data_IF_777343370024
#
_entry.id   IF_777343370024
#
_cell.length_a   1.000
_cell.length_b   1.000
_cell.length_c   1.000
_cell.angle_alpha   90.00
_cell.angle_beta   90.00
_cell.angle_gamma   90.00
#
_symmetry.space_group_name_H-M   'P 1'
#
loop_
_entity.id
_entity.type
_entity.pdbx_description
1 polymer ?
#
# COMPACT_ATOMS: atom_id res chain seq x y z
N UNK A 1 -17.29 4.72 -5.87
CA UNK A 1 -17.43 6.32 -6.00
C UNK A 1 -18.11 6.97 -4.32
N UNK A 2 -18.89 6.01 -3.54
CA UNK A 2 -19.25 6.74 -2.44
C UNK A 2 -17.51 6.56 -1.43
N UNK A 3 -16.85 5.94 -1.86
CA UNK A 3 -15.25 6.18 -1.22
C UNK A 3 -15.10 7.18 -1.78
N UNK A 4 -14.52 7.43 -2.95
CA UNK A 4 -13.76 8.48 -3.21
C UNK A 4 -14.57 10.12 -2.65
N UNK A 5 -16.10 10.00 -2.79
CA UNK A 5 -16.89 11.10 -2.20
C UNK A 5 -16.77 11.50 -0.93
N UNK A 6 -16.70 10.57 -0.21
CA UNK A 6 -16.50 10.73 1.79
C UNK A 6 -14.91 10.10 1.85
N UNK A 7 -13.62 10.94 0.69
CA UNK A 7 -12.49 10.71 0.90
C UNK A 7 -11.81 11.36 2.35
N UNK A 8 -12.08 12.76 1.94
CA UNK A 8 -11.77 14.16 2.40
C UNK A 8 -12.40 14.25 4.19
N UNK A 9 -13.54 13.26 4.35
CA UNK A 9 -14.00 12.97 5.55
C UNK A 9 -13.25 11.81 6.67
N UNK A 10 -12.73 11.02 5.71
CA UNK A 10 -12.15 9.83 6.43
C UNK A 10 -10.43 10.15 6.15
N UNK A 11 -9.61 11.42 5.50
CA UNK A 11 -8.61 11.33 5.55
C UNK A 11 -8.30 12.07 6.67
N UNK A 12 -7.60 11.72 7.88
CA UNK A 12 -6.64 12.06 8.41
C UNK A 12 -5.50 12.83 8.99
N UNK A 13 -4.92 13.18 7.88
CA UNK A 13 -4.08 14.69 7.25
C UNK A 13 -4.80 15.71 7.45
N UNK A 14 -6.30 15.62 7.02
CA UNK A 14 -7.05 16.73 7.19
C UNK A 14 -7.19 17.56 8.75
N UNK A 15 -6.90 16.44 9.75
CA UNK A 15 -7.56 17.32 11.16
C UNK A 15 -6.48 17.82 10.82
N UNK A 16 -6.39 18.93 12.49
CA UNK A 16 -5.76 20.07 12.58
C UNK A 16 -4.39 19.48 13.38
N UNK A 17 -4.61 18.23 14.09
CA UNK A 17 -3.42 17.60 14.97
C UNK A 17 -3.67 16.63 15.34
N UNK A 18 -3.14 15.15 15.08
CA UNK A 18 -3.03 14.31 15.61
C UNK A 18 -1.65 13.36 15.67
N UNK A 19 -1.69 12.62 16.69
CA UNK A 19 -0.49 11.53 17.02
C UNK A 19 -0.94 10.10 16.93
N UNK A 20 -0.19 9.33 16.33
CA UNK A 20 -0.77 8.01 16.95
C UNK A 20 1.12 7.25 16.84
N UNK A 21 1.19 6.23 17.07
CA UNK A 21 2.45 5.11 17.29
C UNK A 21 1.58 4.11 15.66
N UNK A 22 2.59 3.62 14.56
CA UNK A 22 2.34 2.33 13.53
C UNK A 22 3.24 1.73 14.14
N UNK A 23 2.93 0.90 13.49
CA UNK A 23 3.61 -0.50 12.94
C UNK A 23 3.69 -0.96 11.55
N UNK A 24 4.82 -0.58 11.18
CA UNK A 24 4.62 -0.70 9.61
C UNK A 24 5.73 -2.01 9.10
N UNK A 25 5.50 -2.67 8.49
CA UNK A 25 6.18 -4.25 7.62
C UNK A 25 6.67 -3.80 6.02
N UNK A 26 7.58 -3.80 5.77
CA UNK A 26 8.05 -3.83 4.69
C UNK A 26 8.75 -5.06 4.02
N UNK A 27 8.41 -5.84 2.78
CA UNK A 27 8.71 -7.34 2.64
C UNK A 27 9.23 -6.88 0.93
N UNK A 28 10.53 -7.27 0.81
CA UNK A 28 10.69 -7.21 -0.83
C UNK A 28 10.95 -8.39 -0.99
N UNK A 29 10.57 -8.97 -2.16
CA UNK A 29 10.20 -10.17 -2.49
C UNK A 29 11.30 -10.01 -4.54
N UNK A 30 12.30 -11.02 -4.82
CA UNK A 30 12.56 -10.95 -6.19
C UNK A 30 10.87 -11.41 -7.38
N UNK A 31 11.05 -10.78 -8.29
CA UNK A 31 10.30 -11.47 -9.23
C UNK A 31 10.58 -12.27 -9.72
N UNK A 32 10.52 -13.47 -10.78
CA UNK A 32 11.59 -13.98 -11.69
C UNK A 32 10.82 -13.42 -13.00
N UNK A 33 11.37 -12.54 -13.41
CA UNK A 33 11.26 -12.34 -15.18
C UNK A 33 10.49 -13.36 -16.07
N UNK A 34 9.45 -13.05 -16.61
CA UNK A 34 8.22 -14.07 -17.05
C UNK A 34 9.26 -15.17 -18.36
N UNK A 35 10.20 -14.74 -18.55
CA UNK A 35 10.44 -15.89 -19.55
C UNK A 35 12.43 -15.93 -19.91
N UNK A 36 13.18 -15.92 -19.03
CA UNK A 36 14.48 -16.40 -18.88
C UNK A 36 14.79 -17.46 -19.57
N UNK A 37 15.48 -16.74 -20.60
CA UNK A 37 16.19 -18.65 -21.28
C UNK A 37 17.38 -18.93 -20.26
N UNK A 38 18.15 -18.48 -19.52
CA UNK A 38 19.00 -18.91 -18.56
C UNK A 38 18.82 -19.84 -17.73
N UNK A 39 18.95 -21.07 -17.74
CA UNK A 39 18.25 -21.88 -16.59
C UNK A 39 19.40 -21.55 -15.24
N UNK A 40 20.25 -20.69 -15.51
CA UNK A 40 21.13 -20.66 -13.95
C UNK A 40 20.51 -19.39 -13.46
N UNK A 41 20.05 -17.79 -14.62
CA UNK A 41 19.20 -17.21 -13.77
C UNK A 41 18.05 -17.79 -12.49
N UNK A 42 17.44 -18.52 -13.34
CA UNK A 42 15.97 -19.17 -13.43
C UNK A 42 15.84 -20.02 -11.82
N UNK A 43 17.27 -21.03 -11.57
CA UNK A 43 17.30 -21.96 -10.40
C UNK A 43 17.92 -20.57 -9.19
N UNK A 44 18.67 -19.68 -9.53
CA UNK A 44 18.75 -18.66 -8.78
C UNK A 44 17.70 -17.63 -8.17
N UNK A 45 16.54 -17.50 -9.15
CA UNK A 45 15.21 -17.04 -8.63
C UNK A 45 14.26 -17.77 -7.95
N UNK A 46 14.25 -19.19 -8.27
CA UNK A 46 13.48 -20.18 -7.74
C UNK A 46 13.70 -20.08 -6.40
N UNK A 47 15.54 -20.41 -6.09
CA UNK A 47 15.92 -19.70 -4.72
C UNK A 47 15.91 -18.85 -3.65
N UNK A 48 15.54 -17.63 -4.47
CA UNK A 48 15.46 -16.45 -4.08
C UNK A 48 14.19 -16.11 -3.58
N UNK A 49 12.94 -17.28 -3.96
CA UNK A 49 11.78 -16.93 -4.08
C UNK A 49 10.67 -17.81 -3.29
N UNK A 50 12.18 -18.61 -2.14
CA UNK A 50 11.58 -19.19 -1.19
C UNK A 50 11.78 -18.24 0.11
N UNK A 51 12.69 -17.27 -0.11
CA UNK A 51 13.36 -16.11 0.88
C UNK A 51 13.00 -14.85 0.52
N UNK A 52 12.26 -13.94 1.72
CA UNK A 52 12.33 -12.51 1.20
C UNK A 52 13.61 -12.13 1.08
N UNK A 53 13.68 -11.55 0.53
CA UNK A 53 15.30 -10.39 -0.24
C UNK A 53 15.51 -9.63 1.47
N UNK A 54 14.11 -8.62 1.53
CA UNK A 54 14.42 -8.08 2.79
C UNK A 54 13.40 -7.60 3.37
N UNK A 55 13.53 -8.08 4.69
CA UNK A 55 12.01 -7.26 5.76
C UNK A 55 12.58 -6.50 6.53
N UNK A 56 11.60 -5.21 6.64
CA UNK A 56 12.07 -4.34 7.68
C UNK A 56 10.86 -4.22 7.95
N UNK A 57 10.81 -4.12 9.55
CA UNK A 57 9.58 -4.11 10.73
C UNK A 57 10.05 -2.40 11.30
N UNK A 58 9.17 -1.64 11.15
CA UNK A 58 9.30 -0.63 12.08
C UNK A 58 8.13 -0.05 13.08
N UNK A 59 8.44 0.54 14.26
CA UNK A 59 7.29 0.73 15.30
C UNK A 59 7.85 2.23 15.28
N UNK A 60 7.15 3.13 14.90
CA UNK A 60 7.12 4.75 14.59
C UNK A 60 6.08 5.07 15.68
N UNK A 61 6.55 6.66 16.06
CA UNK A 61 4.91 7.65 16.28
C UNK A 61 5.16 8.58 15.46
N UNK A 62 4.15 9.10 15.05
CA UNK A 62 4.27 10.36 14.11
C UNK A 62 3.12 11.18 14.63
N UNK A 63 3.41 12.18 14.99
CA UNK A 63 2.84 13.30 15.26
C UNK A 63 2.42 14.27 13.65
N UNK A 64 1.44 15.39 13.79
CA UNK A 64 1.07 16.61 13.15
C UNK A 64 0.58 17.17 13.51
N UNK A 65 1.06 18.36 12.60
CA UNK A 65 0.17 19.95 13.61
C UNK A 65 -0.11 20.70 12.22
N UNK A 66 -1.11 20.73 11.29
CA UNK A 66 -1.78 21.63 10.62
C UNK A 66 -1.07 23.27 10.30
N UNK A 67 -0.16 23.49 9.47
CA UNK A 67 -0.37 22.98 8.15
C UNK A 67 0.15 22.03 7.83
N UNK A 68 1.44 22.06 7.99
CA UNK A 68 2.82 21.01 7.18
C UNK A 68 3.50 20.68 8.11
N UNK A 69 3.49 20.29 9.32
CA UNK A 69 4.22 20.00 10.50
C UNK A 69 4.20 18.73 10.59
N UNK A 70 4.34 17.75 9.86
CA UNK A 70 4.61 16.74 10.38
C UNK A 70 6.20 16.16 10.76
N UNK A 71 6.09 15.22 12.31
CA UNK A 71 7.22 15.08 12.56
C UNK A 71 7.17 13.19 13.08
N UNK A 72 7.93 12.46 12.11
CA UNK A 72 7.93 10.89 12.28
C UNK A 72 9.30 10.61 13.32
N UNK A 73 9.05 9.87 13.97
CA UNK A 73 10.28 9.50 15.11
C UNK A 73 10.12 7.31 15.09
N UNK A 74 10.80 6.85 14.75
CA UNK A 74 11.38 5.69 14.50
C UNK A 74 11.68 4.79 15.95
N UNK A 75 10.87 4.35 16.68
CA UNK A 75 11.22 4.31 17.91
C UNK A 75 11.81 2.88 18.05
N UNK A 76 11.15 2.07 17.04
CA UNK A 76 12.00 0.58 17.07
C UNK A 76 12.37 0.25 15.87
N UNK A 77 13.22 -0.08 15.16
CA UNK A 77 13.44 -1.11 13.93
C UNK A 77 14.26 -2.28 13.97
N UNK A 78 13.73 -3.35 12.79
CA UNK A 78 14.30 -4.48 12.92
C UNK A 78 14.57 -4.96 11.13
N UNK A 79 15.34 -4.83 10.84
CA UNK A 79 15.94 -5.26 9.42
C UNK A 79 16.66 -6.81 9.21
N UNK A 80 15.84 -7.37 8.36
CA UNK A 80 16.79 -9.13 8.28
C UNK A 80 16.51 -8.93 6.52
N UNK A 81 17.71 -9.53 5.83
CA UNK A 81 17.94 -10.20 4.66
C UNK A 81 19.03 -9.43 3.65
N UNK A 82 19.26 -8.90 2.49
CA UNK A 82 20.48 -8.58 2.16
C UNK A 82 20.63 -7.56 2.66
N UNK A 83 22.24 -7.82 2.98
CA UNK A 83 22.38 -6.34 3.57
C UNK A 83 23.57 -5.68 2.53
N UNK A 84 22.86 -5.30 1.39
CA UNK A 84 22.91 -3.86 0.15
C UNK A 84 22.58 -2.58 0.84
N UNK A 85 23.57 -1.48 0.73
CA UNK A 85 22.72 -0.40 0.98
C UNK A 85 22.22 0.58 -0.20
N UNK A 86 21.80 0.29 -0.88
CA UNK A 86 20.73 0.35 -1.92
C UNK A 86 19.49 -0.11 -1.24
N UNK A 87 19.41 -1.18 -0.54
CA UNK A 87 17.72 -1.35 0.09
C UNK A 87 17.44 -0.75 0.97
N UNK A 88 18.47 -0.08 1.55
CA UNK A 88 18.44 0.88 3.02
C UNK A 88 18.22 2.20 2.60
N UNK A 89 18.13 2.67 1.56
CA UNK A 89 17.70 3.37 0.99
C UNK A 89 16.10 3.42 0.21
N UNK A 90 15.79 2.59 -0.07
CA UNK A 90 14.51 1.56 -0.60
C UNK A 90 13.74 1.68 0.40
N UNK A 91 14.09 1.08 1.73
CA UNK A 91 13.30 1.23 2.91
C UNK A 91 12.99 2.99 3.52
N UNK A 92 13.41 3.83 3.12
CA UNK A 92 13.18 5.30 3.56
C UNK A 92 12.46 5.55 2.58
N UNK A 93 12.35 5.09 1.08
CA UNK A 93 11.57 5.71 -0.05
C UNK A 93 10.04 5.54 0.34
N UNK A 94 9.98 4.02 1.02
CA UNK A 94 8.50 3.47 1.25
C UNK A 94 7.34 3.91 2.44
N UNK A 95 8.71 4.35 2.85
CA UNK A 95 7.90 4.73 4.99
C UNK A 95 6.76 5.91 5.15
N UNK A 96 5.72 5.98 3.72
CA UNK A 96 5.04 6.63 4.26
C UNK A 96 4.00 6.68 3.07
N UNK A 97 3.78 5.55 2.40
CA UNK A 97 2.49 5.19 1.49
C UNK A 97 0.89 5.72 2.06
N UNK A 98 0.17 6.67 1.74
CA UNK A 98 -1.27 7.20 2.22
C UNK A 98 -1.94 6.77 0.95
N UNK A 99 -3.03 6.01 1.29
CA UNK A 99 -4.08 5.73 0.26
C UNK A 99 -5.14 6.83 0.28
N UNK A 100 -5.02 7.50 1.19
CA UNK A 100 -5.91 9.04 0.78
C UNK A 100 -5.32 10.30 -0.26
N UNK A 101 -3.85 9.85 -0.75
CA UNK A 101 -3.49 10.79 -1.36
C UNK A 101 -3.77 10.31 -2.82
N UNK A 102 -4.06 11.61 -4.25
CA UNK A 102 -4.30 10.71 -5.49
C UNK A 102 -3.65 10.13 -6.19
N UNK A 103 -2.30 9.73 -5.64
CA UNK A 103 -1.25 9.23 -6.36
C UNK A 103 -0.62 8.61 -5.30
N UNK A 104 -0.09 7.47 -5.42
CA UNK A 104 0.65 6.46 -4.29
C UNK A 104 2.66 6.24 -5.20
N UNK A 105 2.96 6.83 -4.99
CA UNK A 105 4.49 6.57 -4.90
C UNK A 105 4.95 5.31 -4.36
N UNK A 106 5.64 4.37 -5.07
CA UNK A 106 6.47 3.18 -4.96
C UNK A 106 7.83 3.20 -5.79
N UNK A 107 9.04 3.02 -5.05
CA UNK A 107 10.19 3.18 -5.68
C UNK A 107 10.51 4.42 -6.70
N UNK A 108 10.13 5.37 -6.79
CA UNK A 108 10.27 6.67 -7.62
C UNK A 108 9.30 7.00 -8.71
N UNK A 109 8.13 5.84 -8.78
CA UNK A 109 7.11 5.43 -9.99
C UNK A 109 6.08 5.75 -9.12
N UNK A 110 4.92 7.19 -9.98
CA UNK A 110 3.93 7.22 -9.62
C UNK A 110 2.34 6.80 -10.09
N UNK A 111 1.99 5.90 -8.99
CA UNK A 111 0.32 4.78 -9.56
C UNK A 111 -0.49 6.14 -9.15
N UNK A 112 -1.38 5.68 -10.40
CA UNK A 112 -2.76 6.63 -9.97
C UNK A 112 -3.69 5.69 -8.94
N UNK A 113 -3.86 6.49 -7.66
CA UNK A 113 -4.68 5.61 -6.44
C UNK A 113 -5.88 5.45 -6.92
N UNK A 114 -6.53 3.82 -6.71
CA UNK A 114 -7.69 3.51 -6.77
C UNK A 114 -9.03 4.47 -6.17
N UNK A 115 -8.42 5.05 -5.53
CA UNK A 115 -9.52 5.61 -4.97
C UNK A 115 -9.47 7.03 -4.92
N UNK A 116 -8.55 7.72 -5.92
CA UNK A 116 -8.62 9.12 -6.64
C UNK A 116 -9.71 8.98 -7.52
N UNK A 117 -9.71 10.86 -7.51
CA UNK A 117 -11.03 11.30 -8.59
C UNK A 117 -10.98 10.86 -10.00
N UNK A 118 -12.05 10.02 -10.29
CA UNK A 118 -12.46 9.55 -11.78
C UNK A 118 -11.80 8.08 -11.80
N UNK A 119 -11.51 7.43 -10.66
CA UNK A 119 -10.28 6.46 -10.91
C UNK A 119 -11.53 5.14 -11.20
N UNK A 120 -12.77 5.29 -11.11
CA UNK A 120 -13.73 4.17 -11.57
C UNK A 120 -13.77 3.66 -13.50
N UNK A 121 -12.86 4.98 -13.60
CA UNK A 121 -13.05 4.77 -15.35
C UNK A 121 -11.87 4.41 -15.66
N UNK A 122 -10.65 4.08 -14.73
CA UNK A 122 -9.56 3.78 -14.90
C UNK A 122 -9.29 2.03 -14.28
N UNK A 123 -9.62 1.88 -13.57
CA UNK A 123 -10.21 0.85 -12.45
C UNK A 123 -11.31 -0.46 -12.43
N UNK A 124 -11.41 -1.34 -12.80
CA UNK A 124 -12.31 -2.16 -12.91
C UNK A 124 -12.44 -2.80 -11.15
N UNK A 125 -13.30 -3.06 -10.44
CA UNK A 125 -13.83 -3.37 -9.18
C UNK A 125 -14.84 -4.52 -9.05
N UNK A 126 -14.63 -5.43 -8.17
CA UNK A 126 -15.39 -6.46 -8.31
C UNK A 126 -16.01 -6.37 -6.83
N UNK A 127 -16.30 -6.74 -6.44
CA UNK A 127 -16.73 -6.95 -4.61
C UNK A 127 -16.77 -8.83 -4.65
N UNK A 128 -16.22 -8.87 -3.45
CA UNK A 128 -15.66 -10.44 -4.03
C UNK A 128 -16.46 -11.11 -2.31
N UNK A 129 -16.38 -9.82 -1.31
CA UNK A 129 -17.32 -10.60 -0.05
C UNK A 129 -17.79 -9.44 0.95
N UNK A 130 -18.68 -9.67 1.57
CA UNK A 130 -19.00 -8.71 2.63
C UNK A 130 -18.50 -9.48 3.90
N UNK A 131 -18.47 -8.40 4.27
CA UNK A 131 -17.67 -9.29 5.94
C UNK A 131 -18.45 -8.68 7.62
N UNK A 132 -18.54 -9.40 8.60
CA UNK A 132 -19.77 -8.14 9.77
C UNK A 132 -18.39 -8.66 10.87
N UNK A 133 -18.10 -7.55 10.58
CA UNK A 133 -17.01 -7.18 11.79
C UNK A 133 -17.12 -5.89 13.09
N UNK A 134 -17.04 -6.24 14.56
CA UNK A 134 -17.22 -5.64 15.45
C UNK A 134 -18.88 -4.42 15.08
N UNK A 135 -19.69 -5.01 14.51
CA UNK A 135 -20.94 -4.56 14.57
C UNK A 135 -21.36 -3.82 13.35
N UNK A 136 -20.17 -3.38 12.49
CA UNK A 136 -20.20 -3.24 10.96
C UNK A 136 -20.10 -3.81 9.93
N UNK A 137 -20.58 -3.28 9.12
CA UNK A 137 -20.44 -4.10 7.79
C UNK A 137 -19.30 -3.76 6.76
N UNK A 138 -18.28 -4.88 5.82
CA UNK A 138 -17.16 -4.27 5.33
C UNK A 138 -17.17 -5.01 3.75
N UNK A 139 -17.24 -4.36 2.97
CA UNK A 139 -17.31 -4.80 1.87
C UNK A 139 -16.06 -4.84 1.15
N UNK A 140 -15.67 -6.41 1.08
CA UNK A 140 -14.14 -6.74 0.60
C UNK A 140 -14.33 -6.59 -0.96
N UNK A 141 -13.15 -6.16 -1.95
CA UNK A 141 -12.98 -5.48 -2.90
C UNK A 141 -12.06 -5.45 -3.71
N UNK A 142 -11.99 -6.68 -4.42
CA UNK A 142 -10.38 -6.35 -5.32
C UNK A 142 -10.76 -4.79 -6.79
N UNK A 143 -9.38 -4.68 -7.44
CA UNK A 143 -9.43 -3.70 -7.86
C UNK A 143 -8.34 -4.42 -8.89
N UNK A 144 -8.59 -4.15 -10.34
CA UNK A 144 -7.40 -4.19 -11.17
C UNK A 144 -7.18 -3.06 -12.58
N UNK A 145 -6.47 -2.53 -13.04
CA UNK A 145 -6.71 -1.78 -14.28
C UNK A 145 -7.34 -2.04 -15.31
N UNK A 146 -8.43 -0.87 -15.39
CA UNK A 146 -9.54 -1.31 -16.73
C UNK A 146 -8.94 -1.50 -18.34
N UNK A 147 -9.19 -2.45 -18.62
CA UNK A 147 -8.96 -3.10 -20.18
C UNK A 147 -8.78 -1.90 -20.98
N UNK A 148 -7.49 -2.19 -21.95
CA UNK A 148 -7.54 -1.21 -22.88
C UNK A 148 -6.53 0.41 -22.24
N UNK A 149 -6.87 0.39 -21.02
CA UNK A 149 -5.69 1.32 -20.30
C UNK A 149 -4.34 1.38 -20.10
N UNK A 150 -3.44 2.52 -20.85
CA UNK A 150 -2.04 2.11 -20.39
C UNK A 150 -1.88 3.68 -19.75
N UNK A 151 -1.54 3.20 -18.04
CA UNK A 151 -1.23 4.04 -17.35
C UNK A 151 -0.63 3.60 -16.27
N UNK A 152 0.57 3.76 -15.17
CA UNK A 152 1.19 3.48 -13.94
C UNK A 152 -0.01 2.97 -13.29
N UNK A 153 -0.58 1.75 -12.82
CA UNK A 153 -1.71 0.85 -12.04
C UNK A 153 -0.83 0.19 -11.08
N UNK A 154 -1.98 0.24 -10.16
CA UNK A 154 -1.90 -1.24 -8.71
C UNK A 154 -2.78 -2.12 -9.20
N UNK A 155 -2.81 -2.85 -8.75
CA UNK A 155 -4.06 -4.09 -8.13
C UNK A 155 -4.31 -4.47 -6.82
N UNK A 156 -5.00 -5.17 -6.85
CA UNK A 156 -5.28 -5.58 -4.92
C UNK A 156 -6.44 -5.53 -4.11
N UNK A 157 -6.68 -5.32 -3.25
CA UNK A 157 -8.10 -5.44 -2.53
C UNK A 157 -8.25 -4.36 -1.54
N UNK A 158 -8.97 -3.80 -1.34
CA UNK A 158 -9.59 -2.78 -0.27
C UNK A 158 -11.14 -3.51 0.56
N UNK A 159 -10.44 -3.17 1.75
CA UNK A 159 -11.94 -3.28 2.36
C UNK A 159 -12.48 -2.24 2.87
N UNK A 160 -13.69 -2.10 2.80
CA UNK A 160 -14.24 -0.72 3.08
C UNK A 160 -15.59 -0.80 3.72
N UNK A 161 -15.38 -0.15 4.64
CA UNK A 161 -16.64 0.08 5.67
C UNK A 161 -17.78 0.81 5.24
N UNK A 162 -18.76 -0.01 4.99
CA UNK A 162 -20.10 0.28 4.43
C UNK A 162 -20.62 1.27 4.74
N UNK A 163 -20.71 1.77 6.12
CA UNK A 163 -21.26 3.05 6.80
C UNK A 163 -20.49 4.33 6.54
N UNK A 164 -19.49 4.45 6.55
CA UNK A 164 -18.40 5.48 6.73
C UNK A 164 -17.70 5.72 5.27
N UNK A 165 -17.64 4.80 4.40
CA UNK A 165 -17.05 4.82 3.42
C UNK A 165 -15.14 4.76 3.35
N UNK A 166 -15.15 4.52 5.02
CA UNK A 166 -13.46 4.84 5.68
C UNK A 166 -12.89 3.23 4.84
N UNK A 167 -11.87 3.79 4.52
CA UNK A 167 -10.85 2.22 4.41
C UNK A 167 -10.27 1.51 5.53
N UNK A 168 -10.46 0.19 5.52
CA UNK A 168 -10.09 -0.34 6.75
C UNK A 168 -8.88 -1.04 6.42
N UNK A 169 -8.61 -1.85 4.93
CA UNK A 169 -7.76 -2.37 4.87
C UNK A 169 -7.08 -2.05 2.96
N UNK A 170 -6.17 -2.17 3.04
CA UNK A 170 -5.87 -2.20 1.72
C UNK A 170 -4.58 -3.11 1.30
N UNK A 171 -4.40 -3.68 0.37
CA UNK A 171 -3.31 -4.59 -0.29
C UNK A 171 -3.02 -4.11 -1.84
N UNK A 172 -2.07 -3.70 -2.01
CA UNK A 172 -2.08 -3.05 -3.01
C UNK A 172 -0.55 -3.78 -3.57
N UNK A 173 -0.20 -3.93 -5.29
CA UNK A 173 1.14 -4.08 -6.40
C UNK A 173 0.79 -3.12 -7.53
N UNK A 174 2.24 -2.94 -7.79
CA UNK A 174 2.07 -2.81 -9.24
C UNK A 174 1.56 -3.88 -9.97
N UNK A 175 0.34 -3.18 -11.08
CA UNK A 175 -0.14 -4.48 -11.87
C UNK A 175 0.60 -4.87 -12.93
N UNK A 176 1.40 -4.17 -14.00
CA UNK A 176 2.63 -4.18 -14.58
C UNK A 176 3.53 -4.61 -14.37
N UNK A 177 4.15 -6.04 -14.12
CA UNK A 177 5.26 -7.00 -13.42
C UNK A 177 6.38 -7.04 -14.44
N UNK A 178 6.06 -6.89 -16.02
CA UNK A 178 7.25 -7.03 -17.24
C UNK A 178 8.29 -6.06 -16.97
N UNK A 179 8.08 -5.09 -15.99
CA UNK A 179 9.73 -3.81 -16.24
C UNK A 179 9.96 -4.28 -14.59
N UNK A 180 9.57 -4.77 -13.54
CA UNK A 180 10.04 -4.94 -12.29
C UNK A 180 10.86 -6.03 -12.12
N UNK A 181 11.99 -6.09 -11.74
CA UNK A 181 12.78 -7.12 -10.97
C UNK A 181 12.83 -7.26 -10.08
N UNK A 182 11.70 -6.79 -9.18
CA UNK A 182 11.30 -6.50 -8.02
C UNK A 182 9.95 -6.51 -7.69
N UNK A 183 8.81 -7.34 -6.90
CA UNK A 183 7.64 -7.44 -6.63
C UNK A 183 7.19 -6.85 -5.81
N UNK A 184 6.33 -5.31 -5.43
CA UNK A 184 6.40 -4.82 -4.12
C UNK A 184 5.11 -4.84 -3.68
N UNK A 185 4.31 -5.28 -2.77
CA UNK A 185 3.42 -5.62 -2.26
C UNK A 185 2.91 -4.33 -0.62
N UNK A 186 2.22 -3.47 -0.95
CA UNK A 186 1.89 -2.57 0.05
C UNK A 186 0.31 -3.23 0.93
N UNK A 187 0.73 -3.61 1.99
CA UNK A 187 -0.26 -3.74 2.90
C UNK A 187 -0.59 -2.77 4.22
N UNK A 188 -1.60 -2.05 4.59
CA UNK A 188 -1.99 -1.52 5.86
C UNK A 188 -3.82 -1.61 6.16
N UNK A 189 -3.37 -1.34 7.58
CA UNK A 189 -4.56 -2.14 7.90
C UNK A 189 -4.95 -0.38 8.67
N UNK A 190 -6.33 0.31 8.79
CA UNK A 190 -6.79 0.95 9.60
C UNK A 190 -7.48 0.57 10.49
N UNK A 191 -7.25 1.30 11.62
CA UNK A 191 -7.98 1.51 13.01
C UNK A 191 -8.88 2.00 12.85
N UNK A 192 -10.26 2.37 13.36
CA UNK A 192 -10.88 3.56 14.15
C UNK A 192 -11.11 3.64 15.73
N UNK A 193 -10.48 4.85 16.16
CA UNK A 193 -10.36 5.61 16.82
C UNK A 193 -11.16 6.56 17.06
N UNK A 194 -12.00 6.86 18.05
CA UNK A 194 -13.24 7.33 17.80
C UNK A 194 -14.38 7.38 16.79
N UNK A 195 -14.15 8.33 16.27
CA UNK A 195 -15.09 8.95 15.14
C UNK A 195 -14.21 8.75 13.83
N UNK A 196 -12.88 8.43 14.21
CA UNK A 196 -11.45 8.58 12.90
C UNK A 196 -10.76 7.36 12.32
N UNK A 197 -10.50 6.95 11.41
CA UNK A 197 -9.60 5.89 10.49
C UNK A 197 -8.18 6.03 10.97
N UNK A 198 -7.33 5.90 11.62
CA UNK A 198 -6.17 6.13 11.00
C UNK A 198 -4.89 4.70 10.66
#
# INVERSE_FOLDING_TARGET
KQTVKNRDENDYYKLHSYSYNAYEKFVVNAAPPDSSSNKKLQALFDELHQHYLLISESYINRIHLSPDLTKETVIAQKVSGLKDPNFTVLISEFQSTDFYKPVITIADEEYINPISDGSWHQYFFNVEDTLYQNGDTVFVMSYVPAKGKSFQSLKGTLQINASTYAIQYVKASPADTAVATLSSTIEQYYQKNDSIWF
#
